data_IF_054918684465
#
_entry.id   IF_054918684465
#
_cell.length_a   1.000
_cell.length_b   1.000
_cell.length_c   1.000
_cell.angle_alpha   90.00
_cell.angle_beta   90.00
_cell.angle_gamma   90.00
#
_symmetry.space_group_name_H-M   'P 1'
#
loop_
_entity.id
_entity.type
_entity.pdbx_description
1 polymer ?
#
# COMPACT_ATOMS: atom_id res chain seq x y z
N UNK A 1 -77.92 -14.38 8.48
CA UNK A 1 -77.12 -13.63 7.70
C UNK A 1 -75.69 -13.44 8.89
N UNK A 2 -74.68 -14.25 8.59
CA UNK A 2 -73.28 -14.08 9.07
C UNK A 2 -72.25 -13.04 8.34
N UNK A 3 -72.11 -11.69 9.27
CA UNK A 3 -70.78 -10.98 8.87
C UNK A 3 -69.52 -11.34 8.73
N UNK A 4 -69.10 -11.70 8.44
CA UNK A 4 -67.22 -12.00 8.13
C UNK A 4 -66.20 -10.98 8.05
N UNK A 5 -65.58 -10.28 9.57
CA UNK A 5 -64.90 -9.64 9.98
C UNK A 5 -63.41 -10.37 9.11
N UNK A 6 -62.87 -8.98 8.51
CA UNK A 6 -61.36 -9.34 7.57
C UNK A 6 -60.46 -8.78 8.58
N UNK A 7 -59.82 -9.36 9.12
CA UNK A 7 -58.45 -9.00 10.14
C UNK A 7 -57.67 -8.76 8.78
N UNK A 8 -57.06 -7.76 8.47
CA UNK A 8 -55.84 -7.41 7.64
C UNK A 8 -54.28 -7.09 8.87
N UNK A 9 -53.65 -7.69 8.87
CA UNK A 9 -52.22 -8.33 8.97
C UNK A 9 -51.50 -7.20 8.28
N UNK A 10 -50.99 -5.93 9.32
CA UNK A 10 -50.30 -5.14 8.87
C UNK A 10 -48.49 -5.78 8.72
N UNK A 11 -47.95 -6.29 7.96
CA UNK A 11 -46.48 -7.05 8.02
C UNK A 11 -45.83 -5.66 7.51
N UNK A 12 -44.73 -5.14 8.79
CA UNK A 12 -43.98 -4.06 8.93
C UNK A 12 -42.78 -4.79 7.92
N UNK A 13 -42.45 -4.45 6.77
CA UNK A 13 -41.16 -5.18 6.11
C UNK A 13 -39.91 -4.26 6.34
N UNK A 14 -39.11 -4.85 7.33
CA UNK A 14 -37.90 -3.81 7.85
C UNK A 14 -36.87 -4.41 6.35
N UNK A 15 -36.84 -3.35 5.46
CA UNK A 15 -36.23 -3.36 4.19
C UNK A 15 -34.46 -3.22 4.61
N UNK A 16 -34.11 -4.71 4.48
CA UNK A 16 -32.34 -4.16 4.51
C UNK A 16 -31.67 -3.75 3.40
N UNK A 17 -31.60 -2.49 3.22
CA UNK A 17 -31.14 -1.88 2.22
C UNK A 17 -29.85 -2.39 2.16
N UNK A 18 -29.32 -3.95 1.59
CA UNK A 18 -28.54 -4.08 0.94
C UNK A 18 -27.82 -3.17 -0.42
N UNK A 19 -26.60 -1.93 -0.19
CA UNK A 19 -26.68 -1.41 -1.83
C UNK A 19 -25.50 -2.84 -2.69
N UNK A 20 -26.66 -2.57 -3.68
CA UNK A 20 -26.00 -3.92 -5.12
C UNK A 20 -24.76 -3.07 -5.61
N UNK A 21 -23.91 -3.95 -5.15
CA UNK A 21 -22.75 -3.81 -5.99
C UNK A 21 -22.74 -4.07 -7.43
N UNK A 22 -23.07 -2.78 -7.78
CA UNK A 22 -23.15 -3.23 -9.56
C UNK A 22 -21.89 -4.11 -10.08
N UNK A 23 -21.99 -4.95 -10.54
CA UNK A 23 -21.04 -5.90 -11.05
C UNK A 23 -20.12 -5.46 -12.18
N UNK A 24 -18.91 -5.18 -11.77
CA UNK A 24 -17.84 -4.27 -12.53
C UNK A 24 -17.78 -5.23 -13.96
N UNK A 25 -17.97 -4.31 -15.12
CA UNK A 25 -17.47 -5.26 -16.38
C UNK A 25 -15.91 -5.82 -16.11
N UNK A 26 -15.72 -6.93 -16.53
CA UNK A 26 -14.40 -7.37 -16.52
C UNK A 26 -13.53 -6.65 -17.23
N UNK A 27 -14.00 -5.92 -18.37
CA UNK A 27 -12.72 -5.16 -18.96
C UNK A 27 -12.36 -3.45 -18.66
N UNK A 28 -13.08 -3.39 -17.37
CA UNK A 28 -12.98 -1.93 -16.68
C UNK A 28 -11.70 -1.97 -16.18
N UNK A 29 -10.85 -1.15 -15.84
CA UNK A 29 -9.59 -0.65 -15.17
C UNK A 29 -10.06 -0.33 -13.95
N UNK A 30 -9.56 -1.42 -13.31
CA UNK A 30 -9.56 -1.34 -11.25
C UNK A 30 -8.16 -1.35 -10.53
N UNK A 31 -8.39 -1.01 -9.42
CA UNK A 31 -7.10 -0.32 -8.26
C UNK A 31 -7.42 -2.37 -7.64
N UNK A 32 -6.32 -2.90 -7.45
CA UNK A 32 -6.17 -3.96 -6.37
C UNK A 32 -5.69 -3.89 -5.19
N UNK A 33 -5.85 -3.77 -4.49
CA UNK A 33 -6.03 -3.20 -2.79
C UNK A 33 -5.09 -4.46 -1.78
N UNK A 34 -4.00 -3.77 -0.81
CA UNK A 34 -3.87 -4.43 -0.12
C UNK A 34 -3.73 -4.35 1.29
N UNK A 35 -4.17 -4.90 2.61
CA UNK A 35 -4.15 -4.16 3.79
C UNK A 35 -2.76 -3.91 4.29
N UNK A 36 -2.57 -2.54 4.72
CA UNK A 36 -1.33 -2.22 5.68
C UNK A 36 -1.46 -2.93 7.56
N UNK A 37 -1.15 -3.55 6.99
CA UNK A 37 -0.43 -4.03 8.74
C UNK A 37 -0.04 -3.45 9.91
N UNK A 38 0.58 -1.81 9.32
CA UNK A 38 1.10 -0.59 9.82
C UNK A 38 -0.08 0.05 10.73
N UNK A 39 -0.97 0.02 9.98
CA UNK A 39 -2.08 0.76 10.31
C UNK A 39 -2.38 0.07 11.90
N UNK A 40 -2.41 -1.46 11.56
CA UNK A 40 -2.90 -1.84 13.29
C UNK A 40 -2.15 -1.85 13.89
N UNK A 41 -1.01 -1.31 14.13
CA UNK A 41 0.42 -1.28 15.14
C UNK A 41 0.76 -1.95 15.90
N UNK A 42 0.01 -2.71 17.29
CA UNK A 42 0.85 -4.26 18.24
C UNK A 42 -0.69 -5.00 17.88
N UNK A 43 -1.46 -4.62 18.00
CA UNK A 43 -2.56 -5.10 18.19
C UNK A 43 -2.37 -6.39 17.14
N UNK A 44 -3.27 -7.64 17.75
CA UNK A 44 -3.34 -8.97 17.88
C UNK A 44 -3.16 -9.46 16.28
N UNK A 45 -2.22 -10.20 15.59
CA UNK A 45 -2.13 -10.63 13.77
C UNK A 45 -3.51 -11.05 13.43
N UNK A 46 -4.31 -12.23 14.55
CA UNK A 46 -6.03 -12.53 14.45
C UNK A 46 -6.66 -11.75 13.91
N UNK A 47 -6.94 -10.33 14.90
CA UNK A 47 -7.83 -9.65 14.18
C UNK A 47 -7.81 -8.93 12.93
N UNK A 48 -6.24 -8.61 12.72
CA UNK A 48 -5.57 -7.93 11.83
C UNK A 48 -6.49 -8.30 10.38
N UNK A 49 -5.86 -9.68 10.12
CA UNK A 49 -5.95 -10.61 9.46
C UNK A 49 -7.67 -10.99 9.08
N UNK A 50 -8.66 -10.63 10.19
CA UNK A 50 -9.98 -10.64 9.95
C UNK A 50 -10.69 -9.48 9.35
N UNK A 51 -9.63 -8.31 8.82
CA UNK A 51 -10.14 -7.01 8.73
C UNK A 51 -9.71 -7.04 7.02
N UNK A 52 -8.72 -8.45 7.05
CA UNK A 52 -8.29 -7.87 5.07
C UNK A 52 -10.05 -8.26 3.77
N UNK A 53 -10.28 -8.95 4.35
CA UNK A 53 -11.59 -8.82 3.39
C UNK A 53 -12.55 -7.67 3.65
N UNK A 54 -12.90 -7.07 4.52
CA UNK A 54 -13.50 -6.04 5.06
C UNK A 54 -13.06 -4.97 4.56
N UNK A 55 -11.44 -5.20 4.32
CA UNK A 55 -11.31 -3.57 3.33
C UNK A 55 -11.44 -3.46 2.29
N UNK A 56 -11.52 -4.71 1.62
CA UNK A 56 -11.87 -4.81 -0.12
C UNK A 56 -10.51 -5.21 -0.87
N UNK A 57 -9.66 -5.68 0.43
CA UNK A 57 -8.62 -5.76 0.15
C UNK A 57 -8.19 -7.24 -0.79
N UNK A 58 -7.45 -7.63 -1.54
CA UNK A 58 -6.95 -9.04 -1.57
C UNK A 58 -6.28 -10.03 -1.30
N UNK A 59 -5.14 -9.12 -0.27
CA UNK A 59 -4.32 -9.87 0.73
C UNK A 59 -4.06 -8.67 1.70
N UNK A 60 -2.68 -9.01 2.89
CA UNK A 60 -1.86 -7.83 3.50
C UNK A 60 -0.15 -7.88 3.24
N UNK A 61 -0.23 -6.79 3.63
CA UNK A 61 1.14 -6.28 3.64
C UNK A 61 1.64 -6.50 5.41
N UNK A 62 2.90 -7.35 5.69
CA UNK A 62 2.83 -7.42 6.79
C UNK A 62 4.06 -6.42 7.15
N UNK A 63 4.18 -5.76 7.95
CA UNK A 63 5.05 -4.76 8.84
C UNK A 63 5.55 -5.41 10.13
N UNK A 64 7.24 -4.44 10.00
CA UNK A 64 7.42 -4.83 11.48
C UNK A 64 7.81 -3.78 12.25
N UNK A 65 8.43 -3.74 13.43
CA UNK A 65 9.03 -2.94 13.98
C UNK A 65 10.13 -2.13 13.25
N UNK A 66 9.84 -0.10 13.17
CA UNK A 66 8.72 0.19 14.28
C UNK A 66 7.58 0.75 14.16
N UNK A 67 6.92 0.30 12.95
CA UNK A 67 5.67 0.62 12.42
C UNK A 67 4.60 -0.15 12.99
N UNK A 68 4.84 -1.69 13.09
CA UNK A 68 4.18 -2.64 13.70
C UNK A 68 4.81 -3.78 13.79
N UNK A 69 4.30 -4.67 14.75
CA UNK A 69 5.03 -5.55 15.36
C UNK A 69 4.43 -7.26 14.51
N UNK A 70 3.70 -7.26 13.73
CA UNK A 70 3.15 -8.03 13.13
C UNK A 70 4.13 -9.48 12.76
N UNK A 71 5.35 -8.89 12.16
CA UNK A 71 6.43 -9.46 11.43
C UNK A 71 6.76 -10.44 12.29
N UNK A 72 6.91 -9.42 13.68
CA UNK A 72 7.39 -10.37 15.20
C UNK A 72 6.72 -11.04 15.33
N UNK A 73 5.51 -10.58 15.91
CA UNK A 73 4.27 -11.80 16.33
C UNK A 73 4.49 -13.28 15.21
N UNK A 74 4.80 -12.80 14.29
CA UNK A 74 4.74 -14.10 13.13
C UNK A 74 6.00 -14.92 13.57
N UNK A 75 6.69 -14.17 13.76
CA UNK A 75 8.02 -15.06 13.70
C UNK A 75 7.86 -15.46 15.63
N UNK A 76 7.25 -15.24 16.23
CA UNK A 76 7.13 -15.83 17.63
C UNK A 76 5.85 -16.96 17.62
N UNK A 77 5.09 -17.09 16.47
CA UNK A 77 3.95 -18.30 16.25
C UNK A 77 4.80 -19.38 15.78
N UNK A 78 5.38 -19.37 14.62
CA UNK A 78 6.10 -19.87 13.45
C UNK A 78 5.06 -19.77 12.17
N UNK A 79 5.75 -19.98 11.18
CA UNK A 79 5.33 -20.07 9.82
C UNK A 79 3.83 -20.81 9.48
N UNK A 80 4.30 -22.11 10.45
CA UNK A 80 3.00 -22.81 10.01
C UNK A 80 1.84 -22.75 10.89
N UNK A 81 1.85 -21.78 12.27
CA UNK A 81 0.82 -21.01 13.18
C UNK A 81 -0.15 -19.92 11.77
N UNK A 82 1.06 -19.07 11.42
CA UNK A 82 0.54 -18.55 10.52
C UNK A 82 -0.02 -18.34 9.23
N UNK A 83 -0.16 -19.99 8.57
CA UNK A 83 -0.50 -20.13 7.01
C UNK A 83 -2.07 -20.94 8.00
N UNK A 84 -2.23 -21.29 9.14
CA UNK A 84 -3.19 -21.32 9.48
C UNK A 84 -4.37 -20.16 9.61
N UNK A 85 -3.60 -19.30 10.11
CA UNK A 85 -4.24 -18.03 10.31
C UNK A 85 -5.15 -17.46 8.93
N UNK A 86 -4.21 -17.95 7.95
CA UNK A 86 -4.13 -16.71 6.50
C UNK A 86 -5.44 -17.74 6.09
N UNK A 87 -5.52 -18.98 6.28
CA UNK A 87 -6.32 -20.01 5.59
C UNK A 87 -7.73 -19.74 6.47
N UNK A 88 -7.51 -19.34 7.76
CA UNK A 88 -8.81 -19.13 8.95
C UNK A 88 -9.54 -18.22 8.39
N UNK A 89 -8.90 -17.12 7.76
CA UNK A 89 -9.64 -15.65 7.62
C UNK A 89 -9.50 -15.64 5.42
N UNK A 90 -9.39 -16.64 4.86
CA UNK A 90 -9.12 -16.63 3.68
C UNK A 90 -8.75 -15.51 2.97
N UNK A 91 -7.63 -15.52 3.98
CA UNK A 91 -6.06 -14.87 2.87
C UNK A 91 -5.49 -15.13 2.76
N UNK A 92 -4.46 -14.24 2.03
CA UNK A 92 -3.05 -14.46 1.70
C UNK A 92 -2.19 -13.29 1.89
N UNK A 93 -1.35 -13.11 2.50
CA UNK A 93 0.13 -12.55 2.60
C UNK A 93 0.55 -12.21 1.09
N UNK A 94 0.77 -10.88 0.72
CA UNK A 94 1.23 -10.49 -0.55
C UNK A 94 2.61 -9.63 -0.18
N UNK A 95 2.95 -8.78 0.68
CA UNK A 95 3.63 -8.00 1.11
C UNK A 95 4.67 -8.05 2.11
N UNK A 96 5.90 -7.76 2.26
CA UNK A 96 6.08 -7.41 3.40
C UNK A 96 6.93 -6.43 3.65
N UNK A 97 6.93 -5.31 4.40
CA UNK A 97 7.48 -3.98 4.21
C UNK A 97 8.51 -3.87 5.62
N UNK A 98 9.72 -3.65 5.25
CA UNK A 98 10.54 -4.02 6.24
C UNK A 98 12.10 -3.12 6.04
N UNK A 99 11.67 -1.70 6.33
CA UNK A 99 12.34 -0.90 6.27
C UNK A 99 13.75 -0.54 6.75
N UNK A 100 13.75 -1.34 7.87
CA UNK A 100 14.72 -1.85 8.76
C UNK A 100 16.33 -2.37 8.01
N UNK A 101 15.67 -3.29 7.61
CA UNK A 101 16.68 -4.16 6.66
C UNK A 101 17.20 -3.06 5.63
N UNK A 102 16.86 -2.30 5.42
CA UNK A 102 17.18 -1.89 3.80
C UNK A 102 17.45 -1.98 2.64
N UNK A 103 17.63 -2.04 1.73
CA UNK A 103 18.13 -2.77 0.14
C UNK A 103 18.98 -3.96 0.13
N UNK A 104 19.93 -3.75 0.98
CA UNK A 104 21.16 -4.60 0.83
C UNK A 104 20.85 -6.12 1.99
N UNK A 105 20.04 -5.65 3.12
CA UNK A 105 19.70 -6.73 4.22
C UNK A 105 18.26 -7.76 3.66
N UNK A 106 17.51 -7.62 2.90
CA UNK A 106 16.70 -8.57 2.13
C UNK A 106 16.91 -9.95 2.16
N UNK A 107 18.16 -10.19 1.60
CA UNK A 107 18.01 -11.96 1.33
C UNK A 107 16.97 -12.96 2.21
N UNK A 108 17.23 -12.84 3.48
CA UNK A 108 16.60 -13.52 4.91
C UNK A 108 14.80 -13.40 3.99
N UNK A 109 14.87 -12.09 4.21
CA UNK A 109 13.39 -11.77 4.06
C UNK A 109 12.56 -11.86 2.92
N UNK A 110 13.25 -12.28 1.79
CA UNK A 110 12.96 -12.55 0.15
C UNK A 110 12.78 -14.00 0.19
N UNK A 111 13.74 -14.96 1.02
CA UNK A 111 13.45 -16.08 1.12
C UNK A 111 12.03 -16.57 1.99
N UNK A 112 11.88 -15.82 2.97
CA UNK A 112 10.53 -15.92 4.03
C UNK A 112 9.82 -15.25 3.20
N UNK A 113 9.41 -14.38 2.76
CA UNK A 113 8.28 -13.90 1.96
C UNK A 113 7.82 -15.29 0.74
N UNK A 114 8.93 -15.80 0.09
CA UNK A 114 8.65 -16.51 -0.98
C UNK A 114 8.15 -17.99 0.02
N UNK A 115 8.22 -18.57 1.18
CA UNK A 115 8.24 -19.41 1.67
C UNK A 115 6.93 -19.30 1.89
N UNK A 116 5.93 -18.03 2.64
CA UNK A 116 4.74 -17.36 3.16
C UNK A 116 3.91 -16.89 2.06
N UNK A 117 4.14 -17.64 0.72
CA UNK A 117 3.22 -17.11 -0.38
C UNK A 117 3.11 -15.70 -1.00
N UNK A 118 3.98 -15.13 -0.38
CA UNK A 118 4.31 -13.58 -0.89
C UNK A 118 5.11 -13.36 -1.80
N UNK A 119 4.69 -12.13 -2.59
CA UNK A 119 5.12 -11.47 -3.95
C UNK A 119 6.49 -10.99 -3.86
N UNK A 120 6.18 -9.98 -2.89
CA UNK A 120 7.10 -8.45 -3.03
C UNK A 120 7.82 -8.58 -1.73
N UNK A 121 8.82 -7.38 -1.22
CA UNK A 121 9.46 -6.83 -0.08
C UNK A 121 9.42 -5.31 -0.59
N UNK A 122 9.13 -4.86 0.54
CA UNK A 122 9.02 -2.82 0.53
C UNK A 122 9.85 -2.41 1.35
N UNK A 123 10.76 -1.63 0.76
CA UNK A 123 11.98 -0.62 1.63
C UNK A 123 11.94 0.25 1.46
N UNK A 124 12.78 1.70 2.02
CA UNK A 124 13.44 2.85 1.20
C UNK A 124 14.85 2.52 0.95
N UNK A 125 15.09 3.20 -0.74
CA UNK A 125 16.65 2.99 -0.56
C UNK A 125 17.62 3.81 0.30
N UNK A 126 18.41 3.50 1.06
CA UNK A 126 19.37 4.18 1.30
C UNK A 126 19.92 5.39 1.00
N UNK A 127 20.83 6.38 1.28
CA UNK A 127 21.22 7.50 0.40
C UNK A 127 22.72 6.77 0.01
N UNK A 128 23.19 6.86 -1.01
CA UNK A 128 24.40 6.17 -1.42
C UNK A 128 25.68 7.47 -1.45
N UNK A 129 25.01 8.66 -1.07
CA UNK A 129 25.88 9.60 -1.02
C UNK A 129 24.87 10.92 -0.22
N UNK A 130 25.22 11.65 -0.86
CA UNK A 130 24.09 12.98 -0.99
C UNK A 130 22.72 12.53 -0.29
N UNK A 131 22.14 12.86 0.27
CA UNK A 131 20.56 12.55 0.50
C UNK A 131 20.05 13.23 -0.89
N UNK A 132 18.42 12.69 -1.09
CA UNK A 132 18.06 13.74 -2.16
C UNK A 132 18.44 14.45 -3.35
N UNK A 133 19.36 13.11 -4.02
CA UNK A 133 20.13 13.88 -5.39
C UNK A 133 19.63 14.03 -6.09
N UNK A 134 19.46 15.51 -7.55
CA UNK A 134 19.32 15.56 -8.30
C UNK A 134 20.24 15.96 -9.46
N UNK A 135 19.83 15.34 -10.76
CA UNK A 135 20.88 15.61 -11.72
C UNK A 135 21.83 14.85 -11.61
N UNK A 136 22.61 15.21 -12.38
CA UNK A 136 24.40 13.88 -12.44
C UNK A 136 24.48 13.65 -11.01
N UNK A 137 24.47 13.97 -9.75
CA UNK A 137 24.66 13.23 -8.51
C UNK A 137 23.61 11.99 -8.63
N UNK A 138 21.77 12.28 -9.06
CA UNK A 138 21.28 11.13 -9.01
C UNK A 138 21.71 10.13 -9.70
N UNK A 139 22.17 10.47 -10.73
CA UNK A 139 22.11 9.24 -12.06
C UNK A 139 23.80 8.32 -11.51
N UNK A 140 24.60 9.59 -10.79
CA UNK A 140 25.94 8.58 -9.99
C UNK A 140 25.59 7.70 -8.97
N UNK A 141 24.41 8.58 -7.85
CA UNK A 141 24.30 6.76 -7.08
C UNK A 141 22.62 5.97 -7.46
N UNK A 142 22.12 6.05 -8.56
CA UNK A 142 21.63 5.10 -9.02
C UNK A 142 22.16 4.07 -9.80
N UNK A 143 23.35 4.14 -10.53
CA UNK A 143 24.55 3.58 -10.66
C UNK A 143 24.63 2.59 -10.08
N UNK A 144 25.33 3.18 -9.14
CA UNK A 144 26.14 2.65 -7.49
C UNK A 144 25.75 1.65 -6.88
N UNK A 145 23.97 2.76 -6.65
CA UNK A 145 23.11 1.51 -5.91
C UNK A 145 22.76 0.18 -6.82
N UNK A 146 22.43 -0.02 -8.22
CA UNK A 146 22.32 -1.21 -8.69
C UNK A 146 23.32 -2.18 -8.57
N UNK A 147 24.65 -1.23 -8.91
CA UNK A 147 26.35 -2.39 -8.82
C UNK A 147 26.31 -2.95 -7.74
N UNK A 148 25.61 -2.28 -6.53
CA UNK A 148 25.31 -2.95 -5.00
C UNK A 148 24.70 -3.78 -4.80
N UNK A 149 23.58 -3.59 -5.62
CA UNK A 149 22.24 -4.40 -5.52
C UNK A 149 22.36 -5.64 -6.39
N UNK A 150 23.25 -5.85 -6.89
CA UNK A 150 23.37 -7.05 -7.98
C UNK A 150 23.33 -8.49 -7.51
N UNK A 151 23.87 -8.70 -6.03
CA UNK A 151 24.04 -10.38 -5.52
C UNK A 151 22.73 -10.48 -4.92
N UNK A 152 21.96 -8.98 -4.29
CA UNK A 152 20.56 -9.44 -3.79
C UNK A 152 19.39 -9.83 -4.59
N UNK A 153 19.85 -8.80 -6.07
CA UNK A 153 19.05 -9.19 -7.36
C UNK A 153 18.92 -10.68 -7.59
N UNK A 154 19.95 -11.38 -7.45
CA UNK A 154 20.11 -12.49 -8.04
C UNK A 154 19.43 -13.41 -6.80
N UNK A 155 19.61 -13.35 -5.47
CA UNK A 155 18.47 -13.73 -4.23
C UNK A 155 17.21 -13.40 -5.25
N UNK A 156 16.78 -12.31 -5.03
CA UNK A 156 15.19 -11.95 -5.79
C UNK A 156 14.82 -12.95 -6.92
N UNK A 157 15.74 -13.01 -7.90
CA UNK A 157 15.61 -13.62 -9.30
C UNK A 157 15.45 -15.56 -8.69
N UNK A 158 16.25 -16.28 -7.96
CA UNK A 158 16.09 -17.42 -7.37
C UNK A 158 14.77 -17.67 -6.91
N UNK A 159 14.68 -16.25 -5.80
CA UNK A 159 12.94 -16.94 -4.86
C UNK A 159 11.39 -16.36 -6.13
N UNK A 160 11.72 -15.50 -7.25
CA UNK A 160 10.23 -14.85 -8.04
C UNK A 160 10.11 -14.01 -6.92
N UNK A 161 10.98 -13.16 -6.27
CA UNK A 161 10.22 -12.26 -5.56
C UNK A 161 11.03 -10.73 -5.89
N UNK A 162 10.08 -9.98 -6.25
CA UNK A 162 10.13 -8.41 -6.67
C UNK A 162 10.66 -7.65 -5.55
N UNK A 163 11.93 -6.70 -5.53
CA UNK A 163 12.28 -5.66 -4.58
C UNK A 163 11.95 -4.58 -5.01
N UNK A 164 10.68 -3.94 -4.14
CA UNK A 164 10.09 -2.31 -4.66
C UNK A 164 10.57 -1.80 -3.31
N UNK A 165 11.10 -0.07 -4.04
CA UNK A 165 11.80 0.60 -3.24
C UNK A 165 10.95 2.12 -2.95
N UNK A 166 10.50 2.46 -1.89
CA UNK A 166 10.01 3.88 -1.56
C UNK A 166 11.04 5.32 -2.39
N UNK A 167 10.02 5.57 -2.78
CA UNK A 167 10.86 7.20 -3.41
C UNK A 167 10.25 8.14 -2.28
N UNK A 168 11.12 8.07 -0.87
CA UNK A 168 11.01 8.68 0.13
C UNK A 168 12.07 9.62 0.58
N UNK A 169 11.89 10.93 1.01
CA UNK A 169 12.95 11.76 1.65
C UNK A 169 13.62 11.14 2.18
N UNK A 170 15.00 12.05 2.31
CA UNK A 170 15.70 11.39 2.98
C UNK A 170 16.89 10.40 2.37
N UNK A 171 16.52 9.81 1.04
CA UNK A 171 17.19 9.07 0.67
C UNK A 171 17.13 8.93 -1.20
N UNK A 172 18.26 8.09 -1.68
CA UNK A 172 18.39 8.38 -2.72
C UNK A 172 17.41 8.47 -3.91
N UNK A 173 16.55 7.46 -4.09
CA UNK A 173 15.24 7.54 -4.39
C UNK A 173 14.09 8.52 -4.12
N UNK A 174 14.05 9.71 -4.50
CA UNK A 174 13.51 10.72 -3.81
C UNK A 174 13.26 11.78 -4.83
N UNK A 175 14.04 12.58 -5.72
CA UNK A 175 13.59 13.57 -6.81
C UNK A 175 12.93 12.96 -8.18
N UNK A 176 12.18 13.34 -8.50
CA UNK A 176 11.84 12.79 -10.44
C UNK A 176 13.02 12.63 -10.89
N UNK A 177 14.39 13.00 -11.15
CA UNK A 177 15.60 12.96 -12.04
C UNK A 177 15.80 11.02 -10.92
N UNK A 178 16.11 11.03 -10.10
CA UNK A 178 16.62 10.07 -9.21
C UNK A 178 15.49 8.85 -9.90
N UNK A 179 14.40 9.15 -9.85
CA UNK A 179 13.56 7.60 -10.02
C UNK A 179 13.38 7.51 -11.94
N UNK A 180 13.45 8.48 -12.49
CA UNK A 180 14.03 8.84 -14.03
C UNK A 180 15.19 7.51 -14.33
N UNK A 181 16.23 7.76 -13.42
CA UNK A 181 17.62 7.07 -13.42
C UNK A 181 17.39 5.98 -12.65
N UNK A 182 16.64 5.64 -11.87
CA UNK A 182 16.55 4.67 -11.71
C UNK A 182 16.09 3.51 -12.74
N UNK A 183 14.51 4.02 -13.75
CA UNK A 183 14.34 2.95 -14.40
C UNK A 183 14.71 3.00 -15.79
N UNK A 184 15.68 4.02 -15.99
CA UNK A 184 16.44 3.86 -16.82
C UNK A 184 17.73 2.85 -16.93
N UNK A 185 18.40 3.01 -15.52
CA UNK A 185 19.61 2.02 -15.52
C UNK A 185 18.97 0.58 -14.51
N UNK A 186 17.31 0.57 -14.30
CA UNK A 186 17.09 -0.89 -13.61
C UNK A 186 17.55 -1.97 -14.80
N UNK A 187 18.20 -3.13 -13.90
CA UNK A 187 18.37 -4.17 -14.96
C UNK A 187 17.36 -5.43 -15.07
N UNK A 188 16.07 -5.08 -14.27
CA UNK A 188 15.35 -6.12 -14.45
C UNK A 188 14.18 -5.43 -13.40
N UNK A 189 13.07 -5.20 -14.18
CA UNK A 189 12.01 -4.57 -13.94
C UNK A 189 10.86 -5.53 -13.43
N UNK A 190 11.07 -6.65 -13.76
CA UNK A 190 10.18 -7.81 -13.04
C UNK A 190 10.43 -8.37 -12.17
N UNK A 191 12.03 -7.93 -10.85
CA UNK A 191 12.55 -7.92 -9.91
C UNK A 191 12.60 -6.72 -9.11
N UNK A 192 12.78 -5.66 -9.46
CA UNK A 192 13.25 -4.35 -8.89
C UNK A 192 12.73 -3.48 -9.47
N UNK A 193 11.42 -2.78 -8.36
CA UNK A 193 10.37 -1.42 -9.05
C UNK A 193 10.61 -0.38 -8.17
N UNK A 194 9.63 0.66 -8.27
CA UNK A 194 9.45 1.75 -7.55
C UNK A 194 7.84 1.22 -6.66
N UNK A 195 7.77 1.08 -4.79
CA UNK A 195 6.96 1.58 -4.50
C UNK A 195 6.58 2.69 -4.56
N UNK A 196 5.43 3.25 -5.59
CA UNK A 196 5.26 4.87 -5.92
C UNK A 196 4.64 5.22 -4.39
N UNK A 197 5.19 6.89 -3.73
CA UNK A 197 4.57 7.36 -2.41
C UNK A 197 4.42 8.73 -3.11
N UNK A 198 3.11 8.71 -3.61
CA UNK A 198 2.49 10.48 -4.18
C UNK A 198 3.07 11.33 -3.74
N UNK A 199 2.67 11.22 -2.37
CA UNK A 199 2.77 12.70 -1.21
C UNK A 199 4.20 13.10 -1.19
N UNK A 200 5.08 12.46 -1.27
CA UNK A 200 6.81 12.49 -1.26
C UNK A 200 7.36 13.42 -2.49
N UNK A 201 6.23 13.31 -3.16
CA UNK A 201 6.26 14.35 -4.52
C UNK A 201 5.52 15.71 -4.82
N UNK A 202 4.88 16.08 -4.17
CA UNK A 202 4.16 17.49 -3.70
C UNK A 202 4.65 18.50 -3.72
N UNK A 203 6.30 18.27 -2.86
CA UNK A 203 7.02 19.38 -3.21
C UNK A 203 7.69 19.90 -4.30
N UNK A 204 7.51 18.86 -5.50
CA UNK A 204 8.23 19.36 -6.97
C UNK A 204 7.02 19.71 -7.76
N UNK A 205 6.01 19.85 -6.74
CA UNK A 205 4.47 20.75 -7.83
C UNK A 205 3.61 19.19 -7.55
N UNK A 206 2.33 19.95 -7.83
CA UNK A 206 0.77 19.14 -7.80
C UNK A 206 0.20 17.73 -8.84
N UNK A 207 0.98 18.86 -9.74
CA UNK A 207 1.17 17.51 -11.13
C UNK A 207 1.92 16.74 -11.08
N UNK A 208 3.39 16.70 -10.69
CA UNK A 208 4.47 16.10 -10.37
C UNK A 208 4.16 14.20 -10.05
N UNK A 209 3.04 14.24 -9.17
CA UNK A 209 3.15 12.60 -8.82
C UNK A 209 2.37 11.57 -10.06
N UNK A 210 1.48 12.49 -11.08
CA UNK A 210 0.89 11.81 -12.05
C UNK A 210 1.44 12.10 -13.50
N UNK A 211 2.75 13.17 -13.29
CA UNK A 211 3.49 12.96 -14.27
C UNK A 211 4.34 12.23 -13.86
N UNK A 212 5.20 11.50 -12.82
CA UNK A 212 5.95 10.98 -12.96
C UNK A 212 5.36 9.40 -13.19
N UNK A 213 4.17 9.42 -12.49
CA UNK A 213 2.98 8.00 -13.22
C UNK A 213 3.49 7.46 -15.16
N UNK A 214 3.10 8.69 -15.28
CA UNK A 214 2.82 8.29 -16.89
C UNK A 214 4.29 8.11 -17.08
N UNK A 215 5.33 8.62 -16.65
CA UNK A 215 6.84 8.55 -17.01
C UNK A 215 7.57 7.16 -17.08
N UNK A 216 7.35 6.74 -15.95
CA UNK A 216 7.82 5.61 -15.07
C UNK A 216 7.16 4.18 -16.22
N UNK A 217 5.66 4.30 -16.19
CA UNK A 217 4.63 3.14 -16.86
C UNK A 217 4.50 2.37 -15.56
N UNK A 218 3.67 1.31 -16.43
CA UNK A 218 3.35 0.38 -15.13
C UNK A 218 4.63 -1.02 -15.33
N UNK A 219 5.81 -0.59 -15.64
CA UNK A 219 6.96 -2.27 -15.67
C UNK A 219 7.26 -1.56 -14.60
N UNK A 220 7.41 -0.07 -14.50
CA UNK A 220 9.13 0.31 -13.05
C UNK A 220 8.00 0.28 -11.52
N UNK A 221 6.46 0.59 -11.93
CA UNK A 221 5.51 0.76 -10.56
C UNK A 221 5.13 -0.71 -9.99
N UNK A 222 5.27 -1.82 -9.48
CA UNK A 222 4.54 -2.73 -9.07
C UNK A 222 3.73 -2.61 -7.73
N UNK A 223 3.71 -1.42 -7.05
CA UNK A 223 3.04 -0.80 -5.85
C UNK A 223 2.94 0.96 -5.65
N UNK A 224 1.55 0.60 -5.27
CA UNK A 224 1.35 2.52 -4.76
C UNK A 224 1.00 2.37 -3.32
N UNK A 225 1.45 3.61 -2.97
CA UNK A 225 0.89 4.03 -1.48
C UNK A 225 -0.02 5.06 -1.58
N UNK A 226 -1.51 5.13 -1.71
CA UNK A 226 -2.14 6.32 -1.01
C UNK A 226 -2.50 6.96 0.27
N UNK A 227 -1.16 7.76 0.05
CA UNK A 227 -0.90 8.39 1.38
C UNK A 227 -0.46 9.80 0.89
N UNK A 228 -1.61 10.94 1.77
CA UNK A 228 -0.98 12.35 2.03
C UNK A 228 0.05 13.21 2.65
N UNK A 229 0.58 14.23 2.40
CA UNK A 229 1.43 14.79 3.28
C UNK A 229 0.58 15.02 4.69
N UNK A 230 1.00 14.75 5.53
CA UNK A 230 0.05 15.66 6.95
C UNK A 230 0.88 15.96 8.09
N UNK A 231 0.92 17.05 9.40
CA UNK A 231 1.95 17.24 9.64
C UNK A 231 1.95 16.06 11.38
N UNK A 232 0.91 15.36 11.01
CA UNK A 232 0.82 13.86 11.86
C UNK A 232 1.63 13.41 11.81
N UNK A 233 2.73 13.18 10.76
CA UNK A 233 3.65 11.87 10.60
C UNK A 233 4.87 12.33 10.58
N UNK A 234 4.68 13.72 11.60
CA UNK A 234 6.05 14.11 12.31
C UNK A 234 5.94 14.54 13.85
N UNK A 235 5.01 14.70 14.04
CA UNK A 235 4.61 14.74 15.23
C UNK A 235 3.59 14.58 16.22
N UNK A 236 3.38 14.45 16.81
CA UNK A 236 2.13 13.96 18.13
C UNK A 236 1.22 15.26 17.86
N UNK A 237 -0.01 15.42 17.19
CA UNK A 237 -1.54 16.57 16.82
C UNK A 237 -2.47 15.53 17.81
N UNK A 238 -3.76 16.14 17.61
CA UNK A 238 -5.01 15.78 17.50
C UNK A 238 -4.98 14.88 16.46
N UNK A 239 -6.32 13.57 16.69
CA UNK A 239 -6.45 12.50 15.89
C UNK A 239 -7.05 12.90 14.98
N UNK A 240 -7.93 14.01 14.57
CA UNK A 240 -8.55 14.12 13.32
C UNK A 240 -7.20 14.56 11.97
N UNK A 241 -6.34 15.61 12.73
CA UNK A 241 -5.16 16.30 12.26
C UNK A 241 -4.48 15.02 11.76
N UNK A 242 -4.00 13.82 12.50
CA UNK A 242 -3.38 12.98 11.93
C UNK A 242 -3.91 11.95 11.16
N UNK A 243 -5.24 12.01 11.04
CA UNK A 243 -6.03 11.51 9.90
C UNK A 243 -6.06 11.98 8.48
N UNK A 244 -5.64 13.44 8.22
CA UNK A 244 -5.45 14.40 7.47
C UNK A 244 -4.30 13.64 6.39
N UNK A 245 -3.84 12.42 6.84
CA UNK A 245 -2.59 11.78 5.93
C UNK A 245 -3.29 10.93 4.96
N UNK A 246 -4.41 10.60 5.42
CA UNK A 246 -5.78 9.47 4.53
C UNK A 246 -6.22 10.10 3.70
N UNK A 247 -6.01 9.63 2.14
CA UNK A 247 -6.58 10.28 1.07
C UNK A 247 -8.21 10.20 0.86
N UNK A 248 -8.30 11.85 0.47
CA UNK A 248 -9.47 12.61 0.81
C UNK A 248 -10.53 13.22 2.24
N UNK A 249 -8.77 12.84 2.83
CA UNK A 249 -9.13 14.18 4.39
C UNK A 249 -7.91 15.45 3.95
N UNK A 250 -6.91 15.40 3.50
CA UNK A 250 -5.73 16.06 2.96
C UNK A 250 -6.21 16.91 1.81
N UNK A 251 -4.91 17.62 0.83
CA UNK A 251 -5.34 18.36 0.23
C UNK A 251 -5.00 17.98 -1.48
N UNK A 252 -4.42 16.66 -1.57
CA UNK A 252 -3.74 15.84 -2.90
C UNK A 252 -5.10 15.38 -3.43
N UNK A 253 -4.80 16.13 -4.55
CA UNK A 253 -5.99 15.66 -5.96
C UNK A 253 -5.50 14.50 -5.99
N UNK A 254 -6.55 12.79 -6.30
CA UNK A 254 -6.01 12.14 -6.78
C UNK A 254 -6.49 11.91 -7.86
N UNK A 255 -7.21 12.51 -8.83
CA UNK A 255 -8.38 12.61 -10.22
C UNK A 255 -6.85 12.56 -11.40
N UNK A 256 -5.92 13.23 -10.76
CA UNK A 256 -4.67 12.86 -12.13
C UNK A 256 -3.78 11.69 -11.80
N UNK A 257 -3.82 11.25 -10.54
CA UNK A 257 -3.00 10.36 -10.08
C UNK A 257 -3.60 9.10 -10.94
N UNK A 258 -5.10 8.60 -10.42
CA UNK A 258 -5.79 7.67 -10.79
C UNK A 258 -6.22 7.63 -12.55
N UNK A 259 -6.25 8.60 -12.99
CA UNK A 259 -5.97 9.15 -14.53
C UNK A 259 -4.55 8.24 -15.45
N UNK A 260 -3.73 8.68 -14.45
CA UNK A 260 -2.00 8.23 -15.38
C UNK A 260 -2.56 7.00 -14.86
N UNK A 261 -2.80 6.38 -13.74
CA UNK A 261 -2.54 5.22 -13.41
C UNK A 261 -3.71 3.76 -14.20
N UNK A 262 -4.22 4.78 -14.53
CA UNK A 262 -5.36 4.25 -15.71
C UNK A 262 -5.25 4.18 -17.05
N UNK A 263 -3.91 5.67 -17.37
CA UNK A 263 -3.57 5.43 -18.71
C UNK A 263 -2.34 4.20 -18.84
N UNK A 264 -1.66 4.16 -17.70
CA UNK A 264 -0.55 3.18 -18.01
C UNK A 264 -0.77 2.19 -17.80
N UNK A 265 -2.36 1.47 -17.52
CA UNK A 265 -2.77 0.14 -17.23
C UNK A 265 -2.20 -0.76 -16.02
N UNK A 266 -2.05 -0.01 -15.23
CA UNK A 266 -1.42 -0.16 -14.11
C UNK A 266 -2.09 -1.28 -13.09
N UNK A 267 -1.34 -2.31 -13.22
CA UNK A 267 -1.59 -3.79 -12.47
C UNK A 267 -0.95 -4.31 -11.19
N UNK A 268 -0.48 -3.28 -10.77
CA UNK A 268 0.48 -3.36 -9.37
C UNK A 268 -0.78 -3.41 -8.39
N UNK A 269 -0.42 -3.61 -6.64
CA UNK A 269 -1.00 -3.50 -5.81
C UNK A 269 -1.13 -1.91 -4.99
N UNK A 270 -2.05 -1.54 -4.60
CA UNK A 270 -2.36 -0.38 -3.79
C UNK A 270 -2.56 -0.32 -2.35
N UNK A 271 -1.76 0.41 -1.57
CA UNK A 271 -2.03 0.51 -0.12
C UNK A 271 -2.92 1.84 0.12
N UNK A 272 -3.95 1.45 1.18
CA UNK A 272 -4.01 2.80 1.75
C UNK A 272 -3.07 2.79 2.97
N UNK A 273 -2.64 4.08 3.62
CA UNK A 273 -1.47 4.07 4.48
C UNK A 273 -1.63 5.79 5.20
N UNK A 274 -1.34 5.14 6.20
CA UNK A 274 -0.75 6.74 7.35
C UNK A 274 0.23 6.24 7.76
N UNK A 275 0.78 7.57 8.86
CA UNK A 275 1.98 7.13 9.99
C UNK A 275 1.15 7.81 11.59
N UNK A 276 0.88 6.96 11.84
CA UNK A 276 0.27 6.93 13.76
C UNK A 276 1.84 7.51 14.03
N UNK A 277 1.16 7.99 15.07
CA UNK A 277 2.44 9.09 16.28
C UNK A 277 1.67 8.77 17.31
N UNK A 278 2.82 8.16 17.92
CA UNK A 278 4.11 7.54 17.85
C UNK A 278 3.98 6.34 16.65
N UNK A 279 4.98 5.62 16.19
CA UNK A 279 4.95 4.81 15.19
C UNK A 279 4.89 3.58 16.14
N UNK A 280 4.08 2.31 15.16
CA UNK A 280 3.97 1.05 16.49
C UNK A 280 2.99 0.89 17.00
N UNK A 281 1.82 1.73 16.77
CA UNK A 281 1.03 2.09 17.69
C UNK A 281 -0.32 1.97 16.86
N UNK A 282 -1.07 1.35 16.58
CA UNK A 282 -2.43 1.32 16.12
C UNK A 282 -3.15 2.69 15.73
N UNK A 283 -3.69 3.00 14.73
CA UNK A 283 -4.26 4.00 14.20
C UNK A 283 -5.19 5.05 14.90
N UNK A 284 -6.39 3.78 15.45
CA UNK A 284 -7.54 4.00 15.96
C UNK A 284 -7.77 2.89 16.97
N UNK A 285 -8.50 3.19 18.22
CA UNK A 285 -7.89 1.54 19.15
C UNK A 285 -8.76 0.66 19.01
N UNK A 286 -9.57 0.24 17.99
CA UNK A 286 -9.94 -1.13 17.24
C UNK A 286 -10.01 -1.59 16.32
N UNK A 287 -9.66 -2.61 15.61
CA UNK A 287 -9.41 -3.13 13.64
C UNK A 287 -10.66 -2.54 13.26
N UNK A 288 -11.55 -2.77 13.85
CA UNK A 288 -12.76 -2.10 13.09
C UNK A 288 -12.92 -1.00 12.97
N UNK A 289 -12.49 0.02 13.74
CA UNK A 289 -12.83 1.43 13.68
C UNK A 289 -11.44 1.68 12.51
N UNK A 290 -10.00 0.73 12.63
CA UNK A 290 -9.12 1.40 11.67
C UNK A 290 -10.13 1.13 9.77
N UNK A 291 -10.38 -0.35 9.87
CA UNK A 291 -11.14 -0.61 8.79
C UNK A 291 -11.81 0.34 7.85
N UNK A 292 -12.79 0.77 9.07
CA UNK A 292 -14.05 1.78 8.81
C UNK A 292 -12.84 3.10 7.91
N UNK A 293 -11.94 3.92 8.21
CA UNK A 293 -11.36 4.95 8.16
C UNK A 293 -10.87 4.38 6.84
N UNK A 294 -9.93 2.86 6.70
CA UNK A 294 -9.41 2.51 5.14
C UNK A 294 -10.75 2.36 4.11
N UNK A 295 -11.77 2.43 4.83
CA UNK A 295 -12.49 2.11 3.70
C UNK A 295 -13.17 3.59 3.10
N UNK A 296 -13.17 4.65 4.03
CA UNK A 296 -13.82 5.97 3.91
C UNK A 296 -12.69 5.75 2.51
N UNK A 297 -11.21 5.90 2.76
CA UNK A 297 -10.43 6.49 1.70
C UNK A 297 -9.77 5.78 0.43
N UNK A 298 -10.53 4.67 0.90
CA UNK A 298 -10.58 3.53 -0.50
C UNK A 298 -11.97 3.73 -1.20
N UNK A 299 -12.43 3.79 -0.65
CA UNK A 299 -13.78 4.97 -1.32
C UNK A 299 -14.20 5.81 -2.15
N UNK A 300 -12.90 7.17 -1.53
CA UNK A 300 -12.67 8.25 -2.34
C UNK A 300 -12.00 7.35 -3.36
N UNK A 301 -10.75 6.74 -3.00
CA UNK A 301 -9.66 6.50 -4.68
C UNK A 301 -10.77 5.94 -5.58
N UNK A 302 -12.00 5.01 -5.28
CA UNK A 302 -13.05 4.62 -6.15
C UNK A 302 -13.95 5.58 -7.07
N UNK A 303 -13.80 6.32 -5.96
CA UNK A 303 -15.09 7.99 -6.61
C UNK A 303 -14.14 8.54 -7.76
N UNK A 304 -12.79 8.82 -7.56
CA UNK A 304 -11.66 9.70 -8.41
C UNK A 304 -11.66 8.82 -9.26
N UNK A 305 -11.61 7.18 -9.51
CA UNK A 305 -11.63 6.38 -10.34
C UNK A 305 -12.82 6.20 -10.97
N UNK A 306 -14.36 6.35 -10.71
CA UNK A 306 -15.35 6.24 -11.22
C UNK A 306 -15.60 7.71 -12.37
N UNK A 307 -15.18 8.96 -11.64
CA UNK A 307 -14.86 10.11 -12.53
C UNK A 307 -14.31 10.34 -13.48
N UNK A 308 -13.07 9.33 -13.69
CA UNK A 308 -12.00 9.15 -14.85
C UNK A 308 -12.48 8.00 -15.71
N UNK A 309 -13.65 7.14 -16.04
CA UNK A 309 -14.00 6.18 -16.55
C UNK A 309 -15.39 6.49 -17.14
N UNK A 310 -16.22 7.39 -16.49
CA UNK A 310 -17.40 8.36 -17.42
C UNK A 310 -16.83 9.26 -18.24
#
# INVERSE_FOLDING_TARGET
>A
MKRREYLTHLLAGTGLFTPLVKGRNPTEFSIRYVLSSALYGDLPLDEVLAQVTASGASGIDIWRKVHATHREQISAMGDEAFQKLLKKHNTRMQISTCYPLGPFGLDQEIAWVKKNGGKMTVCATRSMGKVNPTGEEAKIQVKAFFKKLKPHLEVAQKHGILMAFENHGNAMLHSPDSMRYFAEFNPDPRHVGIAFAPHHLQSFGNDMPAKMISELGNEHIPFIYFQEYGIGSKKRVDKETELEQLPGRGTLDYIPIVKALKKINFTGLAEIFMHPTPRGIPMLPTAKAITKEVNKSRLYIETCLNKVNG
#
